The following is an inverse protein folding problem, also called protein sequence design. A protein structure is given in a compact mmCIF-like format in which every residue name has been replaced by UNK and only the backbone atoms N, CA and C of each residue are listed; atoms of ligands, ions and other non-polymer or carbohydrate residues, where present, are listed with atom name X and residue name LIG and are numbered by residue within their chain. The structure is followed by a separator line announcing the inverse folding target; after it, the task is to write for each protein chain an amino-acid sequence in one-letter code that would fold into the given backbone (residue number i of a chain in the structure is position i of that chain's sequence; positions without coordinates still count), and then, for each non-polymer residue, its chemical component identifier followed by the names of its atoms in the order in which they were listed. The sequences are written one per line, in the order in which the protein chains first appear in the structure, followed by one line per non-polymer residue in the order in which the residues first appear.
data_IF_199091119074
#
_entry.id   IF_199091119074
#
_cell.length_a   1.000
_cell.length_b   1.000
_cell.length_c   1.000
_cell.angle_alpha   90.00
_cell.angle_beta   90.00
_cell.angle_gamma   90.00
#
_symmetry.space_group_name_H-M   'P 1'
#
loop_
_entity.id
_entity.type
_entity.pdbx_description
1 polymer ?
#
# COMPACT_ATOMS: atom_id res chain seq x y z
N UNK A 1 4.30 50.93 3.25
CA UNK A 1 3.22 49.99 3.15
C UNK A 1 4.55 48.31 3.54
N UNK A 2 3.85 47.35 4.22
CA UNK A 2 4.02 46.68 4.79
C UNK A 2 2.96 45.26 4.30
N UNK A 3 3.37 44.07 3.38
CA UNK A 3 2.83 42.86 3.37
C UNK A 3 3.73 41.84 3.69
N UNK A 4 3.86 41.38 4.84
CA UNK A 4 4.54 39.85 5.30
C UNK A 4 3.94 39.16 4.24
N UNK A 5 5.49 38.17 4.09
CA UNK A 5 5.54 37.52 4.44
C UNK A 5 4.94 36.16 5.61
N UNK A 6 4.40 35.07 4.32
CA UNK A 6 3.52 33.96 4.49
C UNK A 6 4.51 32.81 4.61
N UNK A 7 4.82 32.53 6.13
CA UNK A 7 5.65 31.16 6.41
C UNK A 7 4.55 30.11 6.37
N UNK A 8 4.48 28.88 5.82
CA UNK A 8 3.61 27.82 5.97
C UNK A 8 4.26 26.66 7.00
N UNK A 9 3.93 26.68 7.97
CA UNK A 9 4.95 25.76 9.06
C UNK A 9 3.85 24.84 8.85
N UNK A 10 4.25 22.99 8.64
CA UNK A 10 3.40 22.26 8.78
C UNK A 10 4.07 21.51 9.77
N UNK A 11 3.37 21.49 10.68
CA UNK A 11 3.63 21.08 12.04
C UNK A 11 3.56 18.90 11.97
N UNK A 12 5.00 18.80 12.06
CA UNK A 12 4.69 17.19 12.14
C UNK A 12 4.18 16.69 13.50
N UNK A 13 3.10 15.66 13.86
CA UNK A 13 2.50 15.27 15.24
C UNK A 13 2.97 13.92 15.06
N UNK A 14 4.60 13.54 15.71
CA UNK A 14 5.13 12.48 16.03
C UNK A 14 4.02 11.68 17.17
N UNK A 15 3.26 10.99 17.14
CA UNK A 15 2.67 10.19 17.91
C UNK A 15 3.50 9.48 19.01
N UNK A 16 3.29 9.49 20.18
CA UNK A 16 4.81 8.60 20.76
C UNK A 16 4.48 6.90 21.24
N UNK A 17 4.70 6.28 20.78
CA UNK A 17 5.71 4.92 21.02
C UNK A 17 5.06 4.69 22.29
N UNK A 18 4.17 3.96 22.84
CA UNK A 18 3.83 3.70 24.89
C UNK A 18 5.17 2.27 24.67
N UNK A 19 6.02 2.63 25.46
CA UNK A 19 6.63 1.41 25.99
C UNK A 19 5.88 0.59 26.55
N UNK A 20 6.28 -0.87 26.86
CA UNK A 20 5.89 -2.17 27.29
C UNK A 20 6.39 -2.66 28.35
N UNK A 21 6.28 -2.49 29.35
CA UNK A 21 6.80 -3.04 30.51
C UNK A 21 6.32 -4.32 30.44
N UNK A 22 7.36 -5.02 31.20
CA UNK A 22 7.10 -6.67 31.10
C UNK A 22 6.31 -7.04 33.05
N UNK A 23 5.81 -8.21 33.08
CA UNK A 23 5.41 -8.89 34.04
C UNK A 23 4.01 -9.37 34.13
N UNK A 24 3.65 -10.47 35.10
CA UNK A 24 4.30 -12.12 34.66
C UNK A 24 3.42 -13.33 34.39
N UNK A 25 3.86 -14.42 34.15
CA UNK A 25 3.18 -15.18 33.60
C UNK A 25 1.95 -16.00 34.95
N UNK A 26 0.85 -16.36 34.71
CA UNK A 26 0.27 -17.93 34.99
C UNK A 26 -1.08 -17.90 34.19
N UNK A 27 -1.07 -19.25 33.49
CA UNK A 27 -2.07 -20.00 33.99
C UNK A 27 -3.47 -19.55 32.97
N UNK A 28 -3.51 -20.39 32.18
CA UNK A 28 -5.13 -20.31 31.00
C UNK A 28 -6.12 -19.25 30.61
N UNK A 29 -6.63 -19.63 29.65
CA UNK A 29 -7.01 -18.86 28.44
C UNK A 29 -6.52 -17.79 27.66
N UNK A 30 -6.53 -17.71 26.57
CA UNK A 30 -6.33 -16.56 25.42
C UNK A 30 -7.62 -15.25 25.43
N UNK A 31 -7.31 -14.48 25.92
CA UNK A 31 -8.86 -13.85 25.58
C UNK A 31 -8.84 -13.00 23.83
N UNK A 32 -9.66 -13.85 23.48
CA UNK A 32 -11.01 -13.31 22.51
C UNK A 32 -10.88 -11.80 22.90
N UNK A 33 -9.83 -11.09 21.55
CA UNK A 33 -10.24 -9.34 22.29
C UNK A 33 -9.46 -9.07 20.75
N UNK A 34 -9.69 -9.22 19.73
CA UNK A 34 -9.23 -8.49 18.40
C UNK A 34 -10.76 -7.89 18.00
N UNK A 35 -11.37 -7.23 18.71
CA UNK A 35 -12.35 -6.52 18.16
C UNK A 35 -12.02 -6.30 16.43
N UNK A 36 -12.33 -6.91 15.36
CA UNK A 36 -12.16 -6.74 14.24
C UNK A 36 -13.38 -5.73 14.06
N UNK A 37 -13.07 -4.42 14.17
CA UNK A 37 -14.19 -3.63 13.35
C UNK A 37 -14.64 -3.65 12.36
N UNK A 38 -16.25 -4.75 12.69
CA UNK A 38 -17.55 -4.78 12.15
C UNK A 38 -18.11 -3.04 11.30
N UNK A 39 -16.40 -2.22 10.45
CA UNK A 39 -17.92 -1.81 9.52
C UNK A 39 -18.88 -2.12 8.91
N UNK A 40 -19.95 -1.82 8.89
CA UNK A 40 -21.07 -2.26 7.54
C UNK A 40 -20.44 -1.20 6.55
N UNK A 41 -19.75 -1.81 5.57
CA UNK A 41 -19.67 -0.89 4.53
C UNK A 41 -20.99 -1.63 3.70
N UNK A 42 -21.27 -0.52 3.07
CA UNK A 42 -22.67 -0.65 2.38
C UNK A 42 -21.76 -1.45 0.62
N UNK A 43 -22.85 -2.11 0.01
CA UNK A 43 -22.86 -3.00 -1.15
C UNK A 43 -22.11 -1.92 -2.22
N UNK A 44 -21.00 -2.70 -2.59
CA UNK A 44 -20.33 -1.67 -3.77
C UNK A 44 -22.06 -1.79 -5.00
N UNK A 45 -22.13 -0.10 -5.36
CA UNK A 45 -23.11 -0.08 -6.52
C UNK A 45 -23.00 -1.07 -7.56
N UNK A 46 -23.88 -1.84 -8.17
CA UNK A 46 -24.09 -2.87 -9.51
C UNK A 46 -23.52 -1.77 -10.76
N UNK A 47 -21.95 -2.17 -10.81
CA UNK A 47 -21.47 -1.64 -12.35
C UNK A 47 -20.47 -2.80 -12.39
N UNK A 48 -19.51 -2.97 -13.32
CA UNK A 48 -18.74 -3.96 -13.40
C UNK A 48 -17.11 -3.58 -12.53
N UNK A 49 -17.73 -4.54 -11.24
CA UNK A 49 -16.19 -4.51 -10.25
C UNK A 49 -15.00 -4.49 -11.32
N UNK A 50 -14.10 -3.34 -10.69
CA UNK A 50 -12.88 -3.90 -10.80
C UNK A 50 -12.29 -4.82 -10.20
N UNK A 51 -11.67 -5.85 -11.04
CA UNK A 51 -10.79 -7.00 -10.48
C UNK A 51 -9.04 -6.75 -10.50
N UNK A 52 -8.60 -6.41 -9.33
CA UNK A 52 -6.97 -6.67 -9.51
C UNK A 52 -6.54 -8.04 -9.25
N UNK A 53 -7.53 -9.10 -9.06
CA UNK A 53 -6.79 -10.48 -9.13
C UNK A 53 -6.02 -10.73 -10.42
N UNK A 54 -4.83 -11.39 -10.06
CA UNK A 54 -4.23 -11.67 -11.15
C UNK A 54 -3.02 -11.33 -11.21
N UNK A 55 -2.07 -11.96 -12.17
CA UNK A 55 -0.51 -11.76 -12.47
C UNK A 55 -0.67 -10.04 -12.97
N UNK A 56 0.68 -8.91 -12.33
CA UNK A 56 0.70 -7.75 -12.72
C UNK A 56 2.30 -7.79 -12.97
N UNK A 57 2.66 -6.86 -13.54
CA UNK A 57 4.16 -6.16 -13.57
C UNK A 57 4.17 -4.77 -12.63
N UNK A 58 4.65 -4.81 -11.27
CA UNK A 58 5.19 -4.14 -10.78
C UNK A 58 6.83 -3.15 -11.20
N UNK A 59 6.58 -2.00 -11.88
CA UNK A 59 7.71 -0.74 -12.15
C UNK A 59 7.71 -0.26 -10.98
N UNK A 60 9.31 0.02 -10.38
CA UNK A 60 9.32 1.17 -9.78
C UNK A 60 10.70 1.98 -9.95
N UNK A 61 10.66 3.41 -9.24
CA UNK A 61 11.84 3.96 -9.52
C UNK A 61 12.50 4.38 -7.59
N UNK A 62 13.76 4.71 -7.42
CA UNK A 62 13.72 5.33 -6.36
C UNK A 62 13.76 6.83 -6.46
N UNK A 63 12.37 7.58 -7.09
CA UNK A 63 12.53 8.94 -7.11
C UNK A 63 11.27 9.85 -6.78
N UNK A 64 11.18 10.23 -5.99
CA UNK A 64 9.31 10.96 -5.55
C UNK A 64 9.05 11.76 -7.03
N UNK A 65 8.16 11.81 -7.54
CA UNK A 65 7.66 12.64 -8.74
C UNK A 65 6.76 12.32 -9.66
N UNK A 66 6.40 13.08 -10.64
CA UNK A 66 4.78 13.15 -11.23
C UNK A 66 5.21 11.58 -12.06
N UNK A 67 6.58 10.85 -12.70
CA UNK A 67 6.37 10.13 -13.49
C UNK A 67 7.55 9.65 -13.25
N UNK A 68 7.66 8.26 -13.66
CA UNK A 68 8.69 7.13 -13.60
C UNK A 68 9.79 7.38 -14.20
N UNK A 69 10.46 8.01 -13.34
CA UNK A 69 11.91 8.68 -14.23
C UNK A 69 13.37 7.37 -13.38
N UNK A 70 14.51 7.82 -14.28
CA UNK A 70 16.27 6.92 -13.48
C UNK A 70 15.69 5.65 -13.98
N UNK A 71 16.69 4.68 -12.98
CA UNK A 71 16.49 3.42 -13.31
C UNK A 71 15.27 2.37 -13.00
N UNK A 72 14.80 2.37 -13.70
CA UNK A 72 13.70 1.43 -13.79
C UNK A 72 13.84 -0.27 -12.97
N UNK A 73 13.55 -0.24 -12.11
CA UNK A 73 13.14 -2.00 -11.68
C UNK A 73 11.84 -2.21 -11.97
N UNK A 74 11.99 -3.62 -12.11
CA UNK A 74 10.54 -4.06 -12.59
C UNK A 74 10.53 -5.59 -12.18
N UNK A 75 9.54 -6.29 -11.18
CA UNK A 75 8.87 -7.74 -10.97
C UNK A 75 7.62 -7.75 -11.51
N UNK A 76 7.32 -9.06 -10.96
CA UNK A 76 5.92 -9.79 -11.26
C UNK A 76 5.28 -9.62 -9.62
N UNK A 77 4.07 -9.41 -9.69
CA UNK A 77 3.12 -9.99 -8.20
C UNK A 77 1.88 -10.50 -9.13
N UNK A 78 1.69 -11.25 -8.11
CA UNK A 78 0.34 -11.62 -7.82
C UNK A 78 -0.67 -11.48 -6.72
N UNK A 79 -1.77 -10.96 -7.09
CA UNK A 79 -2.75 -10.02 -6.25
C UNK A 79 -4.22 -11.19 -6.01
N UNK A 80 -4.83 -11.03 -5.06
CA UNK A 80 -5.84 -11.67 -4.83
C UNK A 80 -7.02 -10.81 -3.87
N UNK A 81 -7.77 -10.53 -4.42
CA UNK A 81 -8.70 -9.65 -3.71
C UNK A 81 -9.94 -10.26 -3.30
N UNK A 82 -10.98 -10.44 -2.03
CA UNK A 82 -11.98 -10.82 -1.25
C UNK A 82 -12.36 -9.51 -0.20
N UNK A 83 -13.47 -9.09 -0.94
CA UNK A 83 -14.32 -8.23 0.25
C UNK A 83 -13.23 -6.69 0.33
N UNK A 84 -12.58 -6.63 -1.13
CA UNK A 84 -11.58 -5.59 -0.75
C UNK A 84 -10.23 -5.68 0.01
N UNK A 85 -10.33 -7.13 0.77
CA UNK A 85 -8.84 -7.00 1.07
C UNK A 85 -7.54 -7.90 -0.04
N UNK A 86 -6.96 -7.62 0.04
CA UNK A 86 -5.94 -7.61 -0.63
C UNK A 86 -4.67 -8.26 -0.08
N UNK A 87 -4.25 -9.71 -0.75
CA UNK A 87 -3.31 -10.02 -0.50
C UNK A 87 -2.35 -10.75 -1.77
N UNK A 88 -1.20 -10.61 -1.59
CA UNK A 88 -0.32 -10.84 -2.92
C UNK A 88 1.03 -11.57 -2.10
N UNK A 89 2.08 -11.62 -3.63
CA UNK A 89 3.34 -12.41 -3.46
C UNK A 89 4.06 -11.73 -4.61
N UNK A 90 4.99 -12.06 -4.41
CA UNK A 90 5.57 -11.89 -5.71
C UNK A 90 6.34 -13.01 -6.53
N UNK A 91 5.89 -12.68 -7.65
CA UNK A 91 6.04 -13.87 -8.91
C UNK A 91 7.28 -13.97 -9.34
N UNK A 92 8.57 -14.72 -8.47
CA UNK A 92 10.29 -14.76 -8.59
C UNK A 92 11.27 -13.93 -8.20
N UNK A 93 11.92 -13.23 -9.05
CA UNK A 93 13.52 -12.70 -8.06
C UNK A 93 13.06 -11.02 -8.31
N UNK A 94 12.90 -10.41 -7.33
CA UNK A 94 12.97 -8.68 -7.15
C UNK A 94 14.38 -8.51 -7.22
N UNK A 95 14.82 -7.81 -8.58
CA UNK A 95 15.81 -7.29 -8.76
C UNK A 95 17.17 -8.48 -7.79
N UNK A 96 16.07 -9.29 -8.63
CA UNK A 96 17.89 -10.41 -8.51
C UNK A 96 17.42 -11.49 -7.27
N UNK A 97 16.60 -11.07 -6.65
CA UNK A 97 16.70 -11.94 -5.04
C UNK A 97 14.97 -12.12 -5.07
N UNK A 98 15.59 -13.63 -4.53
CA UNK A 98 14.22 -14.30 -3.83
C UNK A 98 13.44 -13.76 -3.18
N UNK A 99 12.59 -12.70 -2.36
CA UNK A 99 11.40 -12.09 -1.72
C UNK A 99 11.15 -12.91 -0.55
N UNK A 100 11.30 -13.35 0.41
CA UNK A 100 10.15 -14.29 1.40
C UNK A 100 9.30 -12.52 1.92
N UNK A 101 8.24 -12.62 1.23
CA UNK A 101 7.74 -11.38 1.42
C UNK A 101 6.19 -11.40 1.69
N UNK A 102 5.57 -10.91 2.62
CA UNK A 102 4.22 -11.11 2.89
C UNK A 102 3.70 -9.91 2.17
N UNK A 103 2.65 -9.87 1.41
CA UNK A 103 1.84 -9.05 0.43
C UNK A 103 0.09 -8.92 0.95
N UNK A 104 -0.11 -7.41 2.42
CA UNK A 104 -1.22 -7.54 2.08
C UNK A 104 -1.81 -5.91 2.17
N UNK A 105 -2.71 -5.99 1.75
CA UNK A 105 -3.54 -4.49 1.79
C UNK A 105 -5.02 -4.22 1.39
N UNK A 106 -5.79 -3.56 1.32
CA UNK A 106 -6.95 -3.00 0.68
C UNK A 106 -7.16 -2.08 -0.31
N UNK A 107 -8.15 -2.39 -1.56
CA UNK A 107 -8.95 -1.63 -2.27
C UNK A 107 -10.06 -1.07 -1.68
N UNK A 108 -10.20 0.12 -1.81
CA UNK A 108 -11.29 0.52 -1.81
C UNK A 108 -11.64 1.71 -2.74
N UNK A 109 -13.14 0.91 -3.12
CA UNK A 109 -13.60 1.63 -4.10
C UNK A 109 -14.86 2.65 -3.55
N UNK A 110 -14.53 3.98 -4.27
CA UNK A 110 -15.38 5.02 -4.46
C UNK A 110 -15.99 5.08 -5.76
N UNK A 111 -16.99 6.41 -5.66
CA UNK A 111 -17.86 6.87 -7.10
C UNK A 111 -16.83 7.50 -7.78
N UNK A 112 -16.36 8.10 -7.63
CA UNK A 112 -15.06 8.67 -8.31
C UNK A 112 -13.92 7.61 -9.00
N UNK A 113 -13.62 6.24 -8.69
CA UNK A 113 -12.40 5.58 -8.79
C UNK A 113 -12.48 4.60 -7.41
N UNK A 114 -10.66 4.59 -7.47
CA UNK A 114 -10.31 3.33 -6.60
C UNK A 114 -9.26 3.38 -5.35
N UNK A 115 -8.60 3.74 -4.65
CA UNK A 115 -7.56 3.77 -4.03
C UNK A 115 -7.11 1.92 -3.45
N UNK A 116 -6.02 2.24 -3.83
CA UNK A 116 -4.80 0.24 -3.53
C UNK A 116 -4.28 1.07 -2.39
N UNK A 117 -3.93 0.62 -1.13
CA UNK A 117 -3.05 0.73 -0.64
C UNK A 117 -2.19 -1.10 -0.27
N UNK A 118 -1.08 -1.06 -0.38
CA UNK A 118 -0.76 -2.18 0.04
C UNK A 118 1.17 -2.57 0.80
N UNK A 119 0.78 -2.91 1.44
CA UNK A 119 2.31 -3.33 2.25
C UNK A 119 3.63 -4.66 2.08
N UNK A 120 4.19 -4.91 1.65
CA UNK A 120 5.31 -5.51 1.33
C UNK A 120 5.93 -5.92 2.87
N UNK A 121 6.14 -7.21 3.73
CA UNK A 121 6.77 -7.08 5.36
C UNK A 121 7.75 -8.44 4.90
N UNK A 122 8.88 -7.85 4.74
CA UNK A 122 10.17 -8.64 5.39
C UNK A 122 10.51 -8.38 7.14
N UNK A 123 11.31 -9.80 6.89
CA UNK A 123 11.79 -9.57 8.66
C UNK A 123 13.01 -8.07 8.26
N UNK A 124 12.38 -7.18 9.01
CA UNK A 124 12.78 -6.53 9.54
C UNK A 124 13.06 -4.87 8.33
N UNK A 125 12.03 -5.29 7.61
CA UNK A 125 11.79 -4.47 6.64
C UNK A 125 9.90 -4.27 5.92
N UNK A 126 9.58 -3.13 5.92
CA UNK A 126 8.24 -3.00 5.15
C UNK A 126 8.62 -1.55 4.55
N UNK A 127 7.67 -2.32 2.91
CA UNK A 127 7.59 -0.97 2.06
C UNK A 127 6.13 -1.14 1.62
N UNK A 128 5.73 0.40 1.79
CA UNK A 128 4.04 0.42 1.54
C UNK A 128 4.29 1.11 0.71
N UNK A 129 2.77 0.78 -0.14
CA UNK A 129 2.36 1.43 -1.20
C UNK A 129 0.93 1.60 -1.58
N UNK A 130 0.98 3.26 -2.69
CA UNK A 130 -0.25 3.73 -2.29
C UNK A 130 -0.32 4.26 -3.82
N UNK A 131 -1.68 4.04 -4.35
CA UNK A 131 -1.76 4.45 -5.94
C UNK A 131 -3.55 4.44 -5.49
N UNK A 132 -3.80 5.80 -6.52
CA UNK A 132 -5.77 5.90 -6.68
C UNK A 132 -5.56 6.50 -8.33
N UNK A 133 -6.54 5.76 -8.72
CA UNK A 133 -7.10 6.21 -10.13
C UNK A 133 -8.59 6.22 -10.35
N UNK A 134 -8.92 7.21 -11.11
CA UNK A 134 -10.59 7.44 -11.73
C UNK A 134 -10.87 5.97 -12.31
N UNK A 135 -12.26 5.87 -11.92
CA UNK A 135 -13.09 4.75 -12.43
C UNK A 135 -13.14 4.92 -13.84
N UNK A 136 -13.03 5.93 -14.25
CA UNK A 136 -12.88 6.14 -16.06
C UNK A 136 -11.67 5.97 -16.87
N UNK A 137 -10.42 5.63 -16.02
CA UNK A 137 -8.95 5.48 -16.08
C UNK A 137 -8.81 4.12 -16.24
N UNK A 138 -8.10 3.35 -17.08
CA UNK A 138 -7.39 2.33 -16.96
C UNK A 138 -6.03 2.37 -16.34
N UNK A 139 -5.94 1.27 -15.33
CA UNK A 139 -4.70 1.24 -14.06
C UNK A 139 -3.42 0.99 -14.88
N UNK A 140 -3.31 0.64 -15.71
CA UNK A 140 -2.30 0.92 -16.76
C UNK A 140 -1.38 2.53 -17.12
N UNK A 141 -2.42 3.11 -16.44
CA UNK A 141 -1.79 4.55 -17.17
C UNK A 141 -1.46 5.56 -15.78
N UNK A 142 -1.39 4.65 -14.33
CA UNK A 142 -1.86 5.25 -13.49
C UNK A 142 0.19 5.23 -12.20
N UNK A 143 0.24 6.52 -11.87
CA UNK A 143 1.85 6.34 -11.08
C UNK A 143 1.19 6.16 -9.63
N UNK A 144 2.06 5.47 -8.84
CA UNK A 144 1.47 5.32 -7.27
C UNK A 144 3.04 5.72 -6.96
N UNK A 145 3.03 5.77 -5.36
CA UNK A 145 3.76 6.53 -4.95
C UNK A 145 3.88 5.19 -3.52
N UNK A 146 5.67 4.64 -3.62
CA UNK A 146 6.29 3.95 -2.31
C UNK A 146 6.87 4.66 -1.27
N UNK A 147 7.25 4.16 -0.11
CA UNK A 147 8.28 4.33 1.13
C UNK A 147 8.60 3.12 1.96
N UNK A 148 9.48 3.32 2.15
CA UNK A 148 10.53 2.14 3.07
C UNK A 148 10.73 2.31 4.38
N UNK A 149 10.52 1.14 5.15
CA UNK A 149 11.25 1.36 6.60
C UNK A 149 12.54 1.76 6.49
N UNK A 150 13.63 2.24 5.19
CA UNK A 150 14.78 2.92 5.35
C UNK A 150 15.00 3.97 5.15
N UNK A 151 13.42 4.64 4.92
CA UNK A 151 13.65 6.21 4.22
C UNK A 151 13.47 6.28 2.88
N UNK A 152 13.93 5.16 1.66
CA UNK A 152 13.70 5.04 0.73
C UNK A 152 11.86 5.28 -0.02
N UNK A 153 12.07 6.06 -0.86
CA UNK A 153 11.05 6.41 -1.82
C UNK A 153 10.72 6.50 -2.84
N UNK A 154 9.60 6.42 -3.71
CA UNK A 154 9.62 6.78 -4.90
C UNK A 154 8.00 6.85 -5.68
N UNK A 155 8.25 6.30 -7.09
CA UNK A 155 7.10 6.43 -8.10
C UNK A 155 7.35 4.69 -8.10
N UNK A 156 5.59 4.42 -8.33
CA UNK A 156 5.75 2.86 -9.19
C UNK A 156 4.51 2.72 -9.65
N UNK A 157 4.15 1.82 -10.52
CA UNK A 157 3.11 1.35 -11.91
C UNK A 157 3.21 0.24 -11.64
N UNK A 158 1.45 0.02 -12.18
CA UNK A 158 1.09 -1.63 -12.57
C UNK A 158 0.72 -1.71 -13.59
N UNK A 159 1.64 -2.98 -14.26
CA UNK A 159 1.08 -3.16 -16.04
C UNK A 159 0.49 -4.89 -15.69
N UNK A 160 -1.16 -4.81 -16.10
CA UNK A 160 -1.60 -5.78 -16.25
C UNK A 160 -1.58 -6.87 -17.59
N UNK A 161 -0.70 -8.54 -16.92
CA UNK A 161 -0.75 -9.66 -17.97
C UNK A 161 -1.96 -9.83 -18.87
N UNK A 162 -2.27 -9.42 -20.03
CA UNK A 162 -3.65 -9.71 -20.84
C UNK A 162 -3.73 -10.92 -21.48
#
# INVERSE_FOLDING_TARGET
MNLALLHLLVTLTIVPVAQFDELPSTGDELPLGVEQVRGSFPPPAEGESFSLNGLWQLSWDDTVGQELTGDIKTCDIRFRVIDGTVAGQFDGRVAGTLRDAIIDGQLVEHQDGYLLTFQQRESGYICSYQICWPASSSMTEVVGVWHDTKGRSGNFSFLGYQ
#
